data_IF_885555471580
#
_entry.id   IF_885555471580
#
_cell.length_a   1.000
_cell.length_b   1.000
_cell.length_c   1.000
_cell.angle_alpha   90.00
_cell.angle_beta   90.00
_cell.angle_gamma   90.00
#
_symmetry.space_group_name_H-M   'P 1'
#
loop_
_entity.id
_entity.type
_entity.pdbx_description
1 polymer ?
#
# COMPACT_ATOMS: atom_id res chain seq x y z
N UNK A 1 16.45 2.78 -12.15
CA UNK A 1 15.96 1.90 -10.96
C UNK A 1 14.34 1.91 -11.70
N UNK A 2 13.59 0.78 -11.68
CA UNK A 2 11.69 0.65 -12.22
C UNK A 2 11.38 0.17 -10.68
N UNK A 3 10.59 0.90 -10.08
CA UNK A 3 9.78 0.82 -9.11
C UNK A 3 8.35 1.28 -9.22
N UNK A 4 7.89 0.50 -8.40
CA UNK A 4 6.01 1.33 -8.19
C UNK A 4 5.72 2.68 -8.77
N UNK A 5 6.66 3.65 -8.49
CA UNK A 5 6.60 4.95 -8.75
C UNK A 5 6.64 5.30 -10.12
N UNK A 6 7.29 4.22 -10.77
CA UNK A 6 7.32 4.31 -12.36
C UNK A 6 5.77 4.19 -13.27
N UNK A 7 4.99 3.16 -12.05
CA UNK A 7 3.94 3.09 -12.98
C UNK A 7 2.82 4.20 -12.78
N UNK A 8 1.93 4.19 -14.16
CA UNK A 8 1.04 5.17 -14.94
C UNK A 8 0.18 5.68 -13.64
N UNK A 9 0.09 4.55 -12.98
CA UNK A 9 -1.16 4.77 -11.81
C UNK A 9 -0.45 6.07 -10.75
N UNK A 10 0.79 5.76 -9.98
CA UNK A 10 1.00 6.59 -9.08
C UNK A 10 1.55 8.13 -9.76
N UNK A 11 1.94 8.04 -11.08
CA UNK A 11 2.18 9.31 -11.86
C UNK A 11 0.88 10.37 -12.30
N UNK A 12 0.17 9.52 -12.50
CA UNK A 12 -1.03 10.22 -13.28
C UNK A 12 -2.39 10.34 -11.72
N UNK A 13 -2.32 9.89 -10.53
CA UNK A 13 -2.87 9.92 -9.67
C UNK A 13 -3.43 11.17 -9.33
N UNK A 14 -4.44 12.10 -9.31
CA UNK A 14 -5.12 13.13 -9.22
C UNK A 14 -5.96 13.76 -7.82
N UNK A 15 -5.38 14.61 -7.25
CA UNK A 15 -6.27 14.85 -5.85
C UNK A 15 -7.45 15.42 -6.42
N UNK A 16 -8.72 15.92 -5.12
CA UNK A 16 -9.42 16.73 -5.54
C UNK A 16 -9.91 17.85 -6.00
N UNK A 17 -8.63 18.01 -5.89
CA UNK A 17 -8.12 19.73 -6.81
C UNK A 17 -7.64 19.07 -8.27
N UNK A 18 -7.61 18.32 -8.60
CA UNK A 18 -7.10 17.82 -9.88
C UNK A 18 -6.12 18.09 -10.79
N UNK A 19 -4.85 18.47 -9.84
CA UNK A 19 -3.35 18.25 -9.88
C UNK A 19 -2.98 16.65 -9.24
N UNK A 20 -1.25 17.04 -9.70
CA UNK A 20 -0.57 15.64 -9.54
C UNK A 20 -0.78 15.18 -8.15
N UNK A 21 -0.97 14.67 -7.54
CA UNK A 21 -1.28 13.63 -5.72
C UNK A 21 0.04 13.55 -5.59
N UNK A 22 1.22 12.97 -6.47
CA UNK A 22 1.92 12.91 -5.65
C UNK A 22 3.22 13.75 -6.00
N UNK A 23 3.04 15.14 -6.65
CA UNK A 23 3.69 15.77 -7.45
C UNK A 23 4.86 16.83 -6.44
N UNK A 24 6.30 17.62 -6.87
CA UNK A 24 6.99 17.68 -6.21
C UNK A 24 6.02 19.65 -5.81
N UNK A 25 5.29 19.72 -5.78
CA UNK A 25 4.86 20.95 -5.40
C UNK A 25 3.10 20.41 -4.54
N UNK A 26 3.73 20.56 -2.82
CA UNK A 26 2.51 20.40 -2.22
C UNK A 26 2.19 21.42 -2.02
N UNK A 27 1.30 22.84 -2.12
CA UNK A 27 1.12 23.79 -2.17
C UNK A 27 0.63 24.02 -0.04
N UNK A 28 0.20 22.99 -0.05
CA UNK A 28 -0.76 22.81 1.18
C UNK A 28 0.67 22.62 2.71
N UNK A 29 1.64 21.98 2.29
CA UNK A 29 2.84 21.69 3.41
C UNK A 29 1.72 20.66 4.19
N UNK A 30 1.15 19.97 3.31
CA UNK A 30 0.55 18.57 3.54
C UNK A 30 1.73 17.00 3.28
N UNK A 31 1.74 15.68 4.19
CA UNK A 31 1.85 14.93 3.94
C UNK A 31 1.64 13.99 3.13
N UNK A 32 1.70 13.54 2.03
CA UNK A 32 1.05 12.68 1.19
C UNK A 32 2.01 11.29 0.92
N UNK A 33 1.11 10.22 1.56
CA UNK A 33 2.16 9.29 1.87
C UNK A 33 0.88 7.79 0.79
N UNK A 34 1.40 6.86 0.44
CA UNK A 34 1.41 5.91 -0.51
C UNK A 34 1.58 4.61 0.54
N UNK A 35 0.32 3.96 0.70
CA UNK A 35 0.98 2.27 1.27
C UNK A 35 0.68 1.57 0.64
N UNK A 36 1.02 0.31 0.37
CA UNK A 36 0.61 -1.03 0.28
C UNK A 36 0.22 -2.28 1.31
N UNK A 37 -1.03 -1.93 1.43
CA UNK A 37 -2.00 -2.87 1.84
C UNK A 37 -2.06 -4.56 1.30
N UNK A 38 -1.59 -5.74 2.38
CA UNK A 38 -1.56 -6.82 2.29
C UNK A 38 -2.46 -7.29 3.49
N UNK A 39 -3.57 -8.08 2.92
CA UNK A 39 -4.69 -8.50 4.02
C UNK A 39 -5.07 -10.43 3.64
N UNK A 40 -4.70 -11.27 4.10
CA UNK A 40 -4.83 -12.46 3.73
C UNK A 40 -5.02 -13.38 5.52
N UNK A 41 -5.91 -14.46 5.02
CA UNK A 41 -6.93 -14.88 6.79
C UNK A 41 -6.64 -16.59 5.68
N UNK A 42 -6.02 -17.41 6.63
CA UNK A 42 -5.71 -18.80 6.46
C UNK A 42 -5.47 -19.28 7.82
N UNK A 43 -5.86 -21.08 7.06
CA UNK A 43 -5.88 -21.58 8.01
C UNK A 43 -4.40 -21.85 8.24
N UNK A 44 -4.31 -22.39 9.78
CA UNK A 44 -2.56 -22.41 10.20
C UNK A 44 -2.36 -23.91 10.13
N UNK A 45 -3.63 -24.77 10.39
CA UNK A 45 -3.42 -25.98 10.43
C UNK A 45 -3.92 -26.89 9.18
N UNK A 46 -3.85 -25.69 8.03
CA UNK A 46 -4.29 -26.23 6.66
C UNK A 46 -5.49 -27.01 6.77
N UNK A 47 -6.07 -26.90 5.16
CA UNK A 47 -7.46 -26.98 4.77
C UNK A 47 -7.85 -28.32 4.23
N UNK A 48 -7.89 -28.97 6.05
CA UNK A 48 -7.89 -30.69 6.07
C UNK A 48 -8.92 -31.12 5.70
N UNK A 49 -9.93 -31.32 5.39
CA UNK A 49 -11.13 -32.41 5.19
C UNK A 49 -11.29 -33.20 6.54
N UNK A 50 -12.60 -32.30 7.34
CA UNK A 50 -12.87 -32.88 8.49
C UNK A 50 -11.36 -31.87 9.72
N UNK A 51 -10.64 -31.20 9.41
CA UNK A 51 -9.72 -30.87 10.29
C UNK A 51 -10.75 -29.25 11.22
N UNK A 52 -9.78 -28.66 12.40
CA UNK A 52 -10.05 -27.47 13.34
C UNK A 52 -10.06 -26.38 12.18
N UNK A 53 -11.46 -26.26 11.63
CA UNK A 53 -11.94 -24.75 11.26
C UNK A 53 -11.07 -23.91 12.38
N UNK A 54 -9.97 -23.11 12.43
CA UNK A 54 -9.52 -22.19 12.74
C UNK A 54 -8.58 -21.38 11.75
N UNK A 55 -9.12 -19.98 11.48
CA UNK A 55 -9.24 -18.95 10.63
C UNK A 55 -7.97 -17.45 11.47
N UNK A 56 -6.65 -17.41 10.93
CA UNK A 56 -5.60 -16.50 11.47
C UNK A 56 -5.32 -15.64 10.19
N UNK A 57 -5.53 -13.78 10.70
CA UNK A 57 -5.56 -13.19 10.07
C UNK A 57 -3.97 -12.43 9.59
N UNK A 58 -3.56 -12.35 8.73
CA UNK A 58 -1.88 -11.38 8.50
C UNK A 58 -2.94 -10.01 7.72
N UNK A 59 -1.93 -8.30 8.64
CA UNK A 59 -2.40 -7.71 7.95
C UNK A 59 -1.02 -6.86 7.71
N UNK A 60 -0.59 -6.96 6.91
CA UNK A 60 0.26 -6.44 6.30
C UNK A 60 0.58 -5.08 5.90
N UNK A 61 1.49 -3.55 6.18
CA UNK A 61 1.22 -2.19 5.69
C UNK A 61 2.78 -2.14 5.57
N UNK A 62 2.94 -1.49 4.48
CA UNK A 62 4.61 -1.08 3.71
C UNK A 62 4.18 0.31 3.19
N UNK A 63 4.61 1.32 3.51
CA UNK A 63 4.95 3.16 3.23
C UNK A 63 5.82 2.56 2.20
N UNK A 64 5.48 3.14 0.83
CA UNK A 64 6.27 3.30 -0.65
C UNK A 64 7.20 4.64 -0.37
N UNK A 65 6.64 5.81 0.05
CA UNK A 65 7.58 6.87 -0.30
C UNK A 65 8.24 7.33 1.05
N UNK A 66 8.29 6.35 1.59
CA UNK A 66 9.79 6.83 3.25
C UNK A 66 10.67 7.43 2.80
N UNK A 67 11.07 8.71 3.07
CA UNK A 67 12.77 9.40 2.70
C UNK A 67 13.73 8.00 3.34
N UNK A 68 14.50 7.88 2.24
CA UNK A 68 15.78 7.13 2.52
C UNK A 68 16.33 7.55 3.84
N UNK A 69 16.51 8.77 4.23
CA UNK A 69 17.21 9.31 5.18
C UNK A 69 16.42 9.28 6.32
N UNK A 70 15.53 8.48 6.57
CA UNK A 70 14.83 8.40 8.11
C UNK A 70 14.76 6.79 8.49
#
# INVERSE_FOLDING_TARGET
>A
MLDIWDGSVLRQFRGPDNNLYFGSENPRSEVRLAFSLFVDWFNPFGNKQGGKHTSFGAIYMVCLNLPIHL
#
